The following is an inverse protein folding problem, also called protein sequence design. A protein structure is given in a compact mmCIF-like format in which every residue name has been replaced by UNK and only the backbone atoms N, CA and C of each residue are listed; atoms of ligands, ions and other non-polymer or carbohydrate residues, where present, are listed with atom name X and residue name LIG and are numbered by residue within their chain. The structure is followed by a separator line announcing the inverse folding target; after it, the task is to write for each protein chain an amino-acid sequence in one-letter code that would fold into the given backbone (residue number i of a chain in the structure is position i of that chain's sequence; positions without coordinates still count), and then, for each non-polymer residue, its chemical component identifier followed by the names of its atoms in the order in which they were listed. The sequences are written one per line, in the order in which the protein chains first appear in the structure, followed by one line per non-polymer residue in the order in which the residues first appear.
data_IF_369145778352
#
_entry.id   IF_369145778352
#
_cell.length_a   1.000
_cell.length_b   1.000
_cell.length_c   1.000
_cell.angle_alpha   90.00
_cell.angle_beta   90.00
_cell.angle_gamma   90.00
#
_symmetry.space_group_name_H-M   'P 1'
#
loop_
_entity.id
_entity.type
_entity.pdbx_description
1 polymer ?
#
# COMPACT_ATOMS: atom_id res chain seq x y z
N UNK A 1 -26.79 -37.89 -17.77
CA UNK A 1 -26.17 -36.70 -18.10
C UNK A 1 -27.42 -35.62 -18.98
N UNK A 2 -28.34 -36.32 -19.33
CA UNK A 2 -28.73 -35.36 -20.58
C UNK A 2 -29.91 -34.13 -19.35
N UNK A 3 -30.32 -35.13 -18.61
CA UNK A 3 -31.11 -33.97 -17.45
C UNK A 3 -30.42 -33.26 -16.89
N UNK A 4 -28.91 -33.09 -16.89
CA UNK A 4 -27.78 -32.41 -15.88
C UNK A 4 -28.11 -30.89 -16.82
N UNK A 5 -27.78 -31.19 -18.66
CA UNK A 5 -27.58 -30.30 -19.29
C UNK A 5 -29.32 -29.39 -20.10
N UNK A 6 -30.19 -30.17 -19.67
CA UNK A 6 -31.60 -29.26 -19.96
C UNK A 6 -31.48 -28.46 -19.10
N UNK A 7 -31.26 -28.77 -17.70
CA UNK A 7 -31.45 -27.82 -16.38
C UNK A 7 -30.34 -27.23 -16.29
N UNK A 8 -29.13 -27.40 -16.59
CA UNK A 8 -28.08 -26.11 -17.07
C UNK A 8 -28.38 -25.03 -17.85
N UNK A 9 -28.85 -25.80 -19.14
CA UNK A 9 -28.95 -24.79 -20.75
C UNK A 9 -30.73 -23.62 -20.29
N UNK A 10 -31.72 -24.55 -19.47
CA UNK A 10 -32.74 -23.78 -19.28
C UNK A 10 -32.61 -22.81 -17.85
N UNK A 11 -31.99 -23.27 -17.18
CA UNK A 11 -31.11 -22.15 -15.75
C UNK A 11 -30.64 -20.93 -16.51
N UNK A 12 -29.32 -21.17 -17.40
CA UNK A 12 -28.70 -20.00 -17.73
C UNK A 12 -29.74 -19.18 -19.15
N UNK A 13 -30.51 -20.08 -20.01
CA UNK A 13 -30.96 -19.23 -20.57
C UNK A 13 -31.93 -18.31 -20.28
N UNK A 14 -32.38 -18.31 -18.56
CA UNK A 14 -33.25 -17.76 -18.17
C UNK A 14 -32.71 -16.35 -17.62
N UNK A 15 -31.53 -16.50 -17.74
CA UNK A 15 -30.29 -15.26 -16.37
C UNK A 15 -30.45 -14.23 -17.62
N UNK A 16 -30.76 -12.94 -17.51
CA UNK A 16 -30.69 -11.60 -18.15
C UNK A 16 -29.41 -11.22 -18.05
N UNK A 17 -28.63 -11.24 -16.81
CA UNK A 17 -27.55 -10.61 -16.43
C UNK A 17 -26.80 -11.47 -15.77
N UNK A 18 -25.31 -11.14 -15.24
CA UNK A 18 -24.61 -12.38 -14.80
C UNK A 18 -25.17 -12.79 -13.42
N UNK A 19 -24.85 -14.07 -13.15
CA UNK A 19 -25.44 -14.60 -11.85
C UNK A 19 -24.58 -15.38 -10.89
N UNK A 20 -23.59 -14.90 -10.38
CA UNK A 20 -23.02 -15.27 -9.17
C UNK A 20 -23.27 -16.67 -8.48
N UNK A 21 -24.94 -16.84 -8.15
CA UNK A 21 -25.28 -17.82 -7.96
C UNK A 21 -25.60 -18.98 -8.52
N UNK A 22 -25.17 -18.97 -9.73
CA UNK A 22 -25.92 -20.24 -11.08
C UNK A 22 -25.70 -21.35 -10.32
N UNK A 23 -24.80 -21.76 -10.01
CA UNK A 23 -24.87 -23.59 -9.43
C UNK A 23 -25.87 -23.57 -8.21
N UNK A 24 -25.66 -22.94 -7.39
CA UNK A 24 -26.67 -23.04 -6.37
C UNK A 24 -28.52 -23.08 -7.00
N UNK A 25 -28.14 -22.11 -8.00
CA UNK A 25 -29.76 -22.47 -8.33
C UNK A 25 -30.18 -23.60 -9.58
N UNK A 26 -28.92 -23.77 -10.08
CA UNK A 26 -29.28 -25.18 -10.93
C UNK A 26 -29.75 -26.48 -9.65
N UNK A 27 -28.64 -26.20 -8.37
CA UNK A 27 -29.07 -27.59 -7.63
C UNK A 27 -30.21 -27.22 -6.98
N UNK A 28 -31.12 -26.10 -6.75
CA UNK A 28 -32.51 -26.16 -6.34
C UNK A 28 -33.52 -27.35 -7.20
N UNK A 29 -32.94 -27.60 -8.59
CA UNK A 29 -33.87 -28.56 -9.41
C UNK A 29 -33.91 -30.16 -8.89
N UNK A 30 -33.56 -30.33 -7.68
CA UNK A 30 -33.03 -31.56 -7.17
C UNK A 30 -33.08 -32.67 -7.87
N UNK A 31 -31.87 -32.72 -9.29
CA UNK A 31 -31.60 -33.94 -9.68
C UNK A 31 -31.08 -34.44 -8.71
N UNK A 32 -31.36 -36.11 -8.68
CA UNK A 32 -30.33 -36.97 -8.45
C UNK A 32 -29.50 -37.22 -9.65
N UNK A 33 -28.28 -37.18 -9.67
CA UNK A 33 -27.41 -38.07 -11.26
C UNK A 33 -26.68 -38.72 -10.19
N UNK A 34 -26.36 -39.86 -10.34
CA UNK A 34 -25.02 -40.99 -9.89
C UNK A 34 -23.93 -40.30 -10.36
N UNK A 35 -23.40 -40.05 -9.43
CA UNK A 35 -21.58 -39.19 -9.47
C UNK A 35 -21.48 -37.58 -9.16
N UNK A 36 -22.75 -37.59 -9.70
CA UNK A 36 -23.00 -35.34 -9.62
C UNK A 36 -23.01 -35.40 -7.66
N UNK A 37 -22.74 -34.38 -6.91
CA UNK A 37 -22.85 -33.59 -5.47
C UNK A 37 -22.75 -32.26 -6.10
N UNK A 38 -23.86 -31.06 -5.21
CA UNK A 38 -23.61 -29.98 -5.21
C UNK A 38 -23.00 -29.38 -3.64
N UNK A 39 -22.43 -29.03 -3.57
CA UNK A 39 -21.49 -28.56 -2.48
C UNK A 39 -21.44 -26.79 -2.11
N UNK A 40 -21.57 -26.27 -1.07
CA UNK A 40 -21.55 -25.23 -0.54
C UNK A 40 -20.34 -24.91 0.58
N UNK A 41 -19.48 -25.10 0.46
CA UNK A 41 -18.34 -25.53 1.38
C UNK A 41 -17.51 -24.26 1.95
N UNK A 42 -18.02 -22.73 1.41
CA UNK A 42 -17.50 -21.59 2.06
C UNK A 42 -18.01 -21.06 3.80
N UNK A 43 -18.18 -22.10 4.21
CA UNK A 43 -18.39 -22.08 5.69
C UNK A 43 -19.52 -21.20 5.84
N UNK A 44 -20.06 -20.94 7.16
CA UNK A 44 -21.37 -20.06 7.69
C UNK A 44 -21.44 -18.87 6.80
N UNK A 45 -22.88 -18.62 5.96
CA UNK A 45 -23.23 -17.20 5.77
C UNK A 45 -22.82 -16.02 6.60
N UNK A 46 -21.52 -15.17 5.97
CA UNK A 46 -21.48 -14.05 6.94
C UNK A 46 -22.07 -13.14 6.55
N UNK A 47 -22.87 -11.97 7.03
CA UNK A 47 -23.30 -10.96 6.64
C UNK A 47 -22.41 -9.50 6.01
N UNK A 48 -20.89 -10.29 6.05
CA UNK A 48 -20.26 -8.27 5.47
C UNK A 48 -19.51 -9.30 4.46
N UNK A 49 -19.97 -10.46 3.12
CA UNK A 49 -19.40 -10.44 2.68
C UNK A 49 -20.18 -10.60 0.88
N UNK A 50 -19.82 -10.40 -0.07
CA UNK A 50 -20.06 -9.80 -1.54
C UNK A 50 -21.94 -10.32 -1.77
N UNK A 51 -21.76 -11.92 -1.43
CA UNK A 51 -22.43 -12.43 -2.53
C UNK A 51 -23.54 -13.37 -0.90
N UNK A 52 -23.30 -12.79 0.37
CA UNK A 52 -24.25 -13.32 1.17
C UNK A 52 -24.05 -14.92 1.50
N UNK A 53 -24.33 -15.19 0.05
CA UNK A 53 -24.57 -16.82 0.35
C UNK A 53 -23.47 -17.53 -0.43
N UNK A 54 -23.18 -18.84 -0.24
CA UNK A 54 -22.29 -19.99 -0.90
C UNK A 54 -22.28 -19.85 -1.94
N UNK A 55 -21.53 -19.74 -3.26
CA UNK A 55 -21.17 -19.44 -4.75
C UNK A 55 -21.80 -21.23 -5.24
N UNK A 56 -21.32 -21.83 -4.43
CA UNK A 56 -21.92 -23.47 -4.82
C UNK A 56 -21.09 -24.15 -5.96
N UNK A 57 -20.46 -25.47 -5.78
CA UNK A 57 -19.41 -26.02 -6.87
C UNK A 57 -20.30 -27.41 -6.87
N UNK A 58 -19.71 -28.10 -8.29
CA UNK A 58 -20.59 -29.23 -8.91
C UNK A 58 -19.45 -29.97 -8.43
N UNK A 59 -19.60 -31.04 -7.78
CA UNK A 59 -18.62 -32.43 -7.53
C UNK A 59 -18.97 -33.67 -8.62
N UNK A 60 -18.15 -33.47 -9.45
CA UNK A 60 -17.92 -35.34 -9.87
C UNK A 60 -16.71 -36.25 -9.64
N UNK A 61 -17.68 -37.78 -9.41
CA UNK A 61 -16.86 -38.60 -8.34
C UNK A 61 -16.89 -39.84 -9.06
N UNK A 62 -16.96 -39.69 -10.42
CA UNK A 62 -16.49 -40.98 -11.38
C UNK A 62 -16.05 -40.72 -12.80
N UNK A 63 -15.26 -41.55 -13.23
CA UNK A 63 -14.83 -40.80 -14.56
C UNK A 63 -15.74 -40.93 -15.80
N UNK A 64 -16.72 -42.22 -15.60
CA UNK A 64 -17.29 -42.49 -16.36
C UNK A 64 -18.21 -40.39 -16.80
N UNK A 65 -18.61 -40.21 -15.66
CA UNK A 65 -19.61 -38.60 -15.70
C UNK A 65 -18.47 -37.75 -15.95
N UNK A 66 -17.49 -37.32 -15.52
CA UNK A 66 -16.45 -36.37 -15.56
C UNK A 66 -16.76 -36.66 -17.48
N UNK A 67 -16.09 -37.63 -18.52
CA UNK A 67 -16.14 -37.63 -20.01
C UNK A 67 -17.72 -37.52 -19.89
N UNK A 68 -18.53 -38.05 -19.58
CA UNK A 68 -19.88 -37.30 -20.31
C UNK A 68 -20.26 -35.85 -19.79
N UNK A 69 -20.04 -34.91 -18.75
CA UNK A 69 -19.89 -34.22 -18.50
C UNK A 69 -18.96 -32.56 -19.51
N UNK A 70 -17.77 -33.34 -20.08
CA UNK A 70 -17.09 -32.54 -20.77
C UNK A 70 -17.59 -32.62 -21.93
N UNK A 71 -18.53 -33.65 -22.62
CA UNK A 71 -19.66 -33.40 -24.06
C UNK A 71 -20.29 -32.40 -23.65
N UNK A 72 -21.16 -32.79 -22.75
CA UNK A 72 -22.39 -31.63 -22.25
C UNK A 72 -21.71 -30.36 -22.74
N UNK A 73 -20.65 -29.67 -21.41
CA UNK A 73 -20.14 -28.12 -21.98
C UNK A 73 -19.76 -27.74 -23.33
N UNK A 74 -19.18 -28.69 -24.18
CA UNK A 74 -19.32 -28.85 -25.60
C UNK A 74 -20.69 -28.18 -26.10
N UNK A 75 -21.38 -29.22 -25.60
CA UNK A 75 -22.21 -29.13 -26.60
C UNK A 75 -23.66 -27.58 -25.97
N UNK A 76 -23.31 -27.00 -24.72
CA UNK A 76 -23.93 -26.25 -24.12
C UNK A 76 -22.72 -24.92 -24.57
N UNK A 77 -21.84 -24.92 -24.97
CA UNK A 77 -21.05 -23.99 -25.73
C UNK A 77 -21.38 -23.08 -26.95
N UNK A 78 -21.83 -24.49 -27.42
CA UNK A 78 -21.92 -24.16 -29.32
C UNK A 78 -23.47 -23.53 -29.16
N UNK A 79 -24.29 -24.10 -28.18
CA UNK A 79 -25.66 -23.17 -28.35
C UNK A 79 -25.65 -22.01 -27.67
N UNK A 80 -24.97 -21.38 -27.07
CA UNK A 80 -24.25 -20.09 -26.22
C UNK A 80 -23.69 -19.43 -26.82
N UNK A 81 -22.83 -19.94 -28.06
CA UNK A 81 -21.40 -19.02 -28.62
C UNK A 81 -22.25 -17.91 -29.01
N UNK A 82 -23.48 -17.08 -29.26
CA UNK A 82 -24.20 -15.95 -29.66
C UNK A 82 -24.35 -15.08 -28.40
N UNK A 83 -24.71 -15.63 -27.45
CA UNK A 83 -24.86 -14.90 -26.31
C UNK A 83 -23.40 -15.10 -24.54
N UNK A 84 -23.01 -13.67 -25.20
CA UNK A 84 -22.15 -13.75 -23.85
C UNK A 84 -22.22 -13.73 -22.43
N UNK A 85 -23.54 -13.28 -22.13
CA UNK A 85 -24.13 -13.43 -20.66
C UNK A 85 -24.56 -14.97 -20.28
N UNK A 86 -24.97 -15.72 -21.32
CA UNK A 86 -25.05 -17.18 -21.00
C UNK A 86 -24.04 -17.64 -20.69
N UNK A 87 -22.53 -17.11 -22.15
CA UNK A 87 -21.05 -17.92 -21.91
C UNK A 87 -20.62 -17.41 -20.54
N UNK A 88 -20.64 -16.26 -19.73
CA UNK A 88 -20.06 -15.90 -18.81
C UNK A 88 -20.91 -16.82 -17.00
N UNK A 89 -22.47 -17.05 -17.35
CA UNK A 89 -22.94 -18.10 -16.77
C UNK A 89 -22.36 -18.98 -16.70
N UNK A 90 -22.29 -19.96 -17.90
CA UNK A 90 -21.35 -21.02 -18.21
C UNK A 90 -20.42 -21.27 -17.81
N UNK A 91 -19.38 -20.15 -18.08
CA UNK A 91 -18.19 -20.07 -17.51
C UNK A 91 -17.89 -20.33 -15.69
N UNK A 92 -19.10 -19.84 -15.36
CA UNK A 92 -19.06 -19.22 -13.85
C UNK A 92 -19.59 -20.63 -13.26
N UNK A 93 -19.99 -21.56 -14.08
CA UNK A 93 -20.79 -23.51 -14.12
C UNK A 93 -19.40 -24.05 -14.20
N UNK A 94 -18.58 -23.90 -14.74
CA UNK A 94 -17.33 -24.42 -15.41
C UNK A 94 -15.99 -24.58 -14.38
N UNK A 95 -15.95 -23.54 -13.65
CA UNK A 95 -15.09 -22.85 -12.93
C UNK A 95 -15.22 -23.36 -11.55
N UNK A 96 -16.53 -23.55 -11.69
CA UNK A 96 -17.01 -24.17 -10.29
C UNK A 96 -17.41 -25.36 -10.20
N UNK A 97 -17.00 -25.97 -11.13
CA UNK A 97 -17.01 -27.98 -11.34
C UNK A 97 -15.55 -28.50 -11.08
N UNK A 98 -15.59 -29.22 -9.92
CA UNK A 98 -14.64 -30.04 -9.58
C UNK A 98 -14.54 -31.67 -9.30
N UNK A 99 -13.58 -32.15 -10.08
CA UNK A 99 -13.08 -33.78 -10.26
C UNK A 99 -11.66 -34.12 -9.57
N UNK A 100 -11.87 -35.13 -9.12
CA UNK A 100 -10.56 -35.82 -8.59
C UNK A 100 -9.29 -36.03 -8.94
N UNK A 101 -9.19 -35.75 -10.52
CA UNK A 101 -8.19 -35.82 -11.62
C UNK A 101 -7.65 -33.99 -11.56
N UNK A 102 -6.05 -34.10 -11.88
CA UNK A 102 -5.54 -32.67 -12.29
C UNK A 102 -6.32 -31.96 -13.63
N UNK A 103 -7.40 -32.42 -14.11
CA UNK A 103 -8.14 -32.50 -15.20
C UNK A 103 -9.03 -31.43 -15.43
N UNK A 104 -8.91 -30.12 -13.95
CA UNK A 104 -9.74 -28.94 -14.16
C UNK A 104 -9.36 -28.50 -15.14
N UNK A 105 -8.21 -28.20 -15.74
CA UNK A 105 -7.43 -27.04 -16.49
C UNK A 105 -8.31 -27.50 -17.72
N UNK A 106 -8.04 -29.01 -18.14
CA UNK A 106 -8.99 -29.25 -19.34
C UNK A 106 -10.23 -28.59 -19.58
N UNK A 107 -11.15 -28.60 -18.95
CA UNK A 107 -12.68 -27.86 -19.46
C UNK A 107 -12.19 -26.45 -19.64
N UNK A 108 -11.66 -25.97 -19.15
CA UNK A 108 -11.15 -24.39 -18.82
C UNK A 108 -10.38 -23.83 -20.17
N UNK A 109 -9.80 -24.95 -20.40
CA UNK A 109 -8.47 -24.72 -21.51
C UNK A 109 -9.69 -25.44 -23.15
N UNK A 110 -10.01 -25.98 -22.74
CA UNK A 110 -11.29 -26.01 -24.10
C UNK A 110 -12.44 -25.57 -24.55
N UNK A 111 -12.83 -24.39 -23.36
CA UNK A 111 -13.82 -23.16 -23.62
C UNK A 111 -13.09 -22.43 -23.75
N UNK A 112 -12.15 -21.77 -23.54
CA UNK A 112 -10.98 -20.66 -24.15
C UNK A 112 -10.62 -21.21 -25.59
N UNK A 113 -10.37 -21.99 -26.22
CA UNK A 113 -9.79 -22.92 -27.43
C UNK A 113 -10.53 -22.54 -28.19
N UNK A 114 -12.16 -23.01 -28.04
CA UNK A 114 -13.35 -22.66 -28.69
C UNK A 114 -13.96 -21.56 -28.68
N UNK A 115 -13.62 -20.97 -27.93
CA UNK A 115 -14.15 -18.89 -28.38
C UNK A 115 -13.07 -18.61 -29.05
N UNK A 116 -12.18 -18.60 -28.70
CA UNK A 116 -11.20 -17.33 -28.84
C UNK A 116 -10.83 -16.10 -27.95
N UNK A 117 -9.82 -15.49 -28.41
CA UNK A 117 -8.95 -14.11 -27.65
C UNK A 117 -9.96 -13.11 -27.47
N UNK A 118 -10.83 -12.94 -28.49
CA UNK A 118 -11.73 -11.73 -28.27
C UNK A 118 -13.02 -11.97 -27.34
N UNK A 119 -13.79 -13.05 -27.67
CA UNK A 119 -14.56 -13.34 -27.15
C UNK A 119 -14.65 -13.58 -25.62
N UNK A 120 -13.36 -14.58 -25.47
CA UNK A 120 -12.88 -14.46 -23.84
C UNK A 120 -12.57 -13.09 -23.01
N UNK A 121 -12.00 -12.45 -23.65
CA UNK A 121 -11.77 -10.61 -23.47
C UNK A 121 -13.54 -9.87 -23.10
N UNK A 122 -14.13 -10.49 -24.18
CA UNK A 122 -15.64 -10.02 -23.88
C UNK A 122 -16.28 -10.14 -22.56
N UNK A 123 -15.87 -11.80 -22.43
CA UNK A 123 -16.54 -12.36 -21.17
C UNK A 123 -16.03 -11.95 -19.89
N UNK A 124 -14.56 -11.68 -19.90
CA UNK A 124 -13.83 -11.22 -18.96
C UNK A 124 -14.55 -9.45 -18.48
N UNK A 125 -14.77 -8.78 -19.34
CA UNK A 125 -15.22 -7.66 -18.90
C UNK A 125 -16.44 -7.96 -18.58
N UNK A 126 -17.58 -8.73 -19.05
CA UNK A 126 -18.97 -8.64 -17.87
C UNK A 126 -18.87 -9.24 -17.14
N UNK A 127 -17.66 -10.34 -16.53
CA UNK A 127 -17.68 -10.60 -15.75
C UNK A 127 -17.21 -9.75 -14.66
N UNK A 128 -16.14 -8.76 -14.89
CA UNK A 128 -15.29 -7.88 -14.21
C UNK A 128 -16.27 -6.44 -13.72
N UNK A 129 -17.68 -6.00 -14.99
CA UNK A 129 -18.15 -4.94 -14.45
C UNK A 129 -19.50 -5.40 -13.59
N UNK A 130 -19.35 -7.06 -13.22
CA UNK A 130 -20.32 -7.45 -12.61
C UNK A 130 -19.71 -7.54 -10.85
N UNK A 131 -18.46 -8.06 -10.65
CA UNK A 131 -17.70 -8.00 -9.42
C UNK A 131 -17.91 -6.54 -8.95
N UNK A 132 -17.67 -5.57 -9.86
CA UNK A 132 -17.71 -4.15 -9.26
C UNK A 132 -18.88 -3.79 -8.83
N UNK A 133 -19.69 -4.21 -9.36
CA UNK A 133 -21.24 -3.96 -8.94
C UNK A 133 -21.51 -4.75 -7.28
N UNK A 134 -21.13 -6.12 -7.15
CA UNK A 134 -21.58 -6.56 -6.40
C UNK A 134 -20.64 -6.70 -4.97
N UNK A 135 -18.95 -6.35 -5.40
CA UNK A 135 -18.27 -5.71 -3.91
C UNK A 135 -18.72 -4.31 -3.68
N UNK A 136 -19.54 -3.14 -4.17
CA UNK A 136 -19.59 -2.43 -3.90
C UNK A 136 -21.02 -1.74 -4.00
N UNK A 137 -21.87 -3.24 -4.07
CA UNK A 137 -23.35 -2.99 -3.95
C UNK A 137 -24.37 -2.19 -2.66
N UNK A 138 -23.59 -2.44 -1.69
CA UNK A 138 -24.26 -2.11 -0.33
C UNK A 138 -23.43 -0.90 0.22
N UNK A 139 -22.64 0.35 -0.68
CA UNK A 139 -22.69 1.61 -0.18
C UNK A 139 -21.80 1.18 0.67
N UNK A 140 -20.75 0.89 1.07
CA UNK A 140 -20.21 0.96 2.28
C UNK A 140 -18.60 1.89 1.43
N UNK A 141 -18.76 2.98 1.69
CA UNK A 141 -18.37 4.10 1.34
C UNK A 141 -16.58 3.83 1.49
N UNK A 142 -16.25 3.21 0.85
CA UNK A 142 -14.92 2.55 0.42
C UNK A 142 -14.68 3.85 -0.19
N UNK A 143 -13.83 4.55 0.59
CA UNK A 143 -13.27 5.69 0.00
C UNK A 143 -12.17 5.72 -0.85
N UNK A 144 -12.43 6.60 -1.98
CA UNK A 144 -11.30 6.72 -2.92
C UNK A 144 -9.75 6.90 -2.53
N UNK A 145 -8.92 6.45 -2.71
CA UNK A 145 -7.57 6.30 -2.65
C UNK A 145 -6.90 7.53 -2.85
N UNK A 146 -6.63 8.32 -1.83
CA UNK A 146 -5.89 9.87 -2.72
C UNK A 146 -4.25 10.22 -2.26
N UNK A 147 -4.20 9.06 -1.74
CA UNK A 147 -2.35 9.21 -1.45
C UNK A 147 -1.98 7.27 -1.62
N UNK A 148 -0.52 7.43 -1.74
CA UNK A 148 -0.02 6.45 -1.68
C UNK A 148 -0.43 5.24 -0.39
N UNK A 149 -0.82 6.05 1.14
CA UNK A 149 -0.43 5.02 1.81
C UNK A 149 -2.15 4.40 1.91
N UNK A 150 -3.11 5.54 1.49
CA UNK A 150 -4.51 5.28 1.34
C UNK A 150 -4.80 3.68 0.34
N UNK A 151 -3.68 3.17 -0.74
CA UNK A 151 -3.57 2.33 -1.55
C UNK A 151 -3.05 1.29 -0.67
N UNK A 152 -2.04 1.53 0.09
CA UNK A 152 -1.20 0.58 0.92
C UNK A 152 -2.43 -0.08 1.79
N UNK A 153 -2.77 0.59 2.57
CA UNK A 153 -4.05 0.45 3.42
C UNK A 153 -4.97 -0.45 2.80
N UNK A 154 -5.58 -0.44 1.57
CA UNK A 154 -6.40 -1.77 0.77
C UNK A 154 -5.30 -2.64 0.43
N UNK A 155 -4.34 -2.52 -0.12
CA UNK A 155 -3.62 -4.07 0.27
C UNK A 155 -3.81 -4.82 1.63
N UNK A 156 -3.08 -4.27 2.64
CA UNK A 156 -2.84 -4.91 3.75
C UNK A 156 -4.63 -5.49 4.42
N UNK A 157 -5.70 -4.80 3.55
CA UNK A 157 -7.12 -5.22 4.31
C UNK A 157 -7.55 -6.25 3.48
N UNK A 158 -6.83 -6.08 2.44
CA UNK A 158 -7.28 -7.36 1.54
C UNK A 158 -6.37 -8.70 1.65
N UNK A 159 -5.42 -8.95 2.67
CA UNK A 159 -4.71 -9.84 2.68
C UNK A 159 -5.55 -10.36 3.93
N UNK A 160 -6.64 -10.46 4.33
CA UNK A 160 -7.56 -11.07 5.05
C UNK A 160 -8.37 -11.63 4.36
N UNK A 161 -9.04 -11.58 2.95
CA UNK A 161 -9.82 -12.05 2.28
C UNK A 161 -9.02 -13.44 1.59
N UNK A 162 -9.48 -14.50 3.09
CA UNK A 162 -9.79 -15.60 2.35
C UNK A 162 -10.80 -16.52 1.78
N UNK A 163 -11.16 -17.51 1.19
CA UNK A 163 -11.86 -18.12 -0.08
C UNK A 163 -11.58 -19.31 -0.84
N UNK A 164 -12.29 -20.28 -0.48
CA UNK A 164 -11.69 -21.99 -1.31
C UNK A 164 -11.50 -21.45 -2.49
N UNK A 165 -12.53 -20.37 -3.06
CA UNK A 165 -12.42 -19.94 -4.29
C UNK A 165 -12.46 -18.27 -5.03
N UNK A 166 -11.84 -17.75 -5.24
CA UNK A 166 -11.86 -16.55 -5.68
C UNK A 166 -12.45 -16.09 -7.39
N UNK A 167 -13.70 -15.63 -7.18
CA UNK A 167 -13.98 -15.22 -8.68
C UNK A 167 -13.43 -14.31 -9.13
N UNK A 168 -12.16 -13.37 -8.40
CA UNK A 168 -11.46 -12.48 -9.51
C UNK A 168 -10.20 -13.34 -10.03
N UNK A 169 -9.78 -14.21 -8.77
CA UNK A 169 -9.14 -15.55 -9.59
C UNK A 169 -9.44 -16.18 -10.98
N UNK A 170 -10.68 -16.58 -11.06
CA UNK A 170 -10.85 -17.40 -11.64
C UNK A 170 -11.97 -16.84 -12.89
N UNK A 171 -12.02 -14.97 -12.81
CA UNK A 171 -11.91 -14.10 -14.01
C UNK A 171 -10.68 -14.32 -14.91
N UNK A 172 -9.43 -14.01 -13.96
CA UNK A 172 -8.52 -14.04 -14.53
C UNK A 172 -8.21 -15.20 -15.58
N UNK A 173 -8.68 -16.41 -15.30
CA UNK A 173 -8.40 -17.27 -16.39
C UNK A 173 -8.36 -17.38 -17.62
N UNK A 174 -9.53 -16.47 -17.84
CA UNK A 174 -10.20 -15.78 -19.45
C UNK A 174 -9.02 -15.35 -20.37
N UNK A 175 -8.38 -14.60 -19.73
CA UNK A 175 -7.28 -13.88 -20.47
C UNK A 175 -5.94 -13.90 -19.63
N UNK A 176 -5.65 -14.94 -19.05
CA UNK A 176 -3.93 -14.70 -18.20
C UNK A 176 -3.74 -16.71 -19.06
N UNK A 177 -2.56 -16.41 -19.12
CA UNK A 177 -1.81 -18.20 -19.04
C UNK A 177 -1.88 -18.75 -17.88
N UNK A 178 -1.67 -19.63 -17.27
CA UNK A 178 -1.86 -20.18 -15.76
C UNK A 178 -0.57 -19.88 -14.81
N UNK A 179 0.65 -19.99 -15.91
CA UNK A 179 1.99 -19.38 -15.25
C UNK A 179 2.61 -18.27 -15.14
N UNK A 180 2.21 -17.67 -15.62
CA UNK A 180 2.88 -16.10 -14.99
C UNK A 180 2.49 -15.70 -14.09
N UNK A 181 2.90 -14.56 -13.24
CA UNK A 181 2.32 -13.74 -11.90
C UNK A 181 2.43 -12.47 -12.66
N UNK A 182 2.85 -11.99 -14.15
CA UNK A 182 2.55 -10.70 -14.58
C UNK A 182 1.24 -10.44 -15.28
N UNK A 183 0.52 -9.56 -14.83
CA UNK A 183 -0.97 -8.91 -15.36
C UNK A 183 -1.08 -7.82 -16.08
N UNK A 184 -0.94 -7.68 -17.50
CA UNK A 184 -1.39 -6.70 -18.17
C UNK A 184 -2.24 -5.74 -17.54
N UNK A 185 -1.66 -4.50 -17.44
CA UNK A 185 -2.06 -3.23 -16.65
C UNK A 185 -3.69 -3.05 -17.50
N UNK A 186 -3.92 -2.86 -18.45
CA UNK A 186 -4.93 -3.11 -19.25
C UNK A 186 -6.41 -3.26 -18.76
N UNK A 187 -5.82 -4.81 -18.20
CA UNK A 187 -7.07 -5.49 -17.47
C UNK A 187 -7.29 -4.83 -15.99
N UNK A 188 -6.22 -4.55 -15.27
CA UNK A 188 -6.78 -4.05 -14.43
C UNK A 188 -7.28 -2.90 -14.19
N UNK A 189 -6.95 -1.39 -15.37
CA UNK A 189 -7.79 -0.44 -15.07
C UNK A 189 -9.53 -0.30 -15.20
N UNK A 190 -9.80 -1.67 -15.69
CA UNK A 190 -11.08 -1.94 -16.08
C UNK A 190 -11.53 -2.09 -14.46
N UNK A 191 -10.81 -2.08 -13.28
CA UNK A 191 -11.47 -2.71 -11.99
C UNK A 191 -10.94 -1.69 -10.88
N UNK A 192 -12.22 -1.67 -10.12
CA UNK A 192 -12.64 -0.41 -9.08
C UNK A 192 -11.48 -1.05 -8.11
N UNK A 193 -11.02 -0.11 -6.76
CA UNK A 193 -10.11 -0.03 -6.18
C UNK A 193 -9.39 -1.38 -5.71
N UNK A 194 -10.71 -1.85 -4.86
CA UNK A 194 -10.66 -2.93 -3.64
C UNK A 194 -10.34 -4.79 -5.06
N UNK A 195 -10.67 -5.03 -6.35
CA UNK A 195 -10.12 -5.88 -7.12
C UNK A 195 -8.75 -5.49 -7.53
N UNK A 196 -8.51 -4.45 -7.66
CA UNK A 196 -7.20 -4.07 -8.16
C UNK A 196 -6.13 -5.07 -6.58
N UNK A 197 -7.02 -4.37 -5.39
CA UNK A 197 -5.96 -4.41 -4.12
C UNK A 197 -5.48 -6.38 -3.81
N UNK A 198 -7.05 -6.44 -4.35
CA UNK A 198 -6.73 -8.44 -3.96
C UNK A 198 -5.62 -8.69 -4.76
N UNK A 199 -5.71 -8.52 -5.99
CA UNK A 199 -4.86 -9.02 -7.22
C UNK A 199 -3.23 -8.68 -6.70
N UNK A 200 -3.18 -7.20 -6.75
CA UNK A 200 -2.04 -6.35 -6.27
C UNK A 200 -1.19 -7.33 -4.75
N UNK A 201 -1.94 -6.87 -3.54
CA UNK A 201 -1.79 -7.23 -1.93
C UNK A 201 -2.16 -8.40 -1.73
N UNK A 202 -3.16 -9.89 -2.46
CA UNK A 202 -2.93 -10.75 -1.35
C UNK A 202 -2.53 -11.25 -2.77
N UNK A 203 -2.87 -11.51 -3.79
CA UNK A 203 -1.99 -12.53 -4.42
C UNK A 203 -0.46 -12.30 -5.48
N UNK A 204 -0.26 -11.02 -4.77
CA UNK A 204 1.57 -10.63 -5.78
C UNK A 204 1.18 -10.33 -7.10
N UNK A 205 0.64 -10.19 -7.73
CA UNK A 205 0.71 -10.05 -9.03
C UNK A 205 1.52 -9.04 -9.06
N UNK A 206 2.22 -9.37 -10.29
CA UNK A 206 3.28 -8.17 -11.04
C UNK A 206 2.49 -7.62 -12.12
N UNK A 207 3.09 -5.91 -11.96
CA UNK A 207 1.76 -5.57 -13.55
C UNK A 207 3.19 -5.35 -14.48
N UNK A 208 2.68 -5.66 -15.59
CA UNK A 208 2.65 -5.62 -17.05
C UNK A 208 2.64 -4.22 -17.72
N UNK A 209 3.64 -3.07 -18.24
CA UNK A 209 2.52 -2.07 -18.77
C UNK A 209 3.81 -1.82 -19.88
N UNK A 210 3.24 -1.68 -20.93
CA UNK A 210 3.81 -1.03 -22.19
C UNK A 210 4.02 0.30 -21.95
N UNK A 211 5.93 0.77 -22.82
CA UNK A 211 5.94 1.82 -22.80
C UNK A 211 4.88 3.24 -23.34
N UNK A 212 4.09 2.51 -24.04
CA UNK A 212 3.00 3.37 -24.91
C UNK A 212 1.95 3.85 -23.67
N UNK A 213 1.50 3.01 -22.98
CA UNK A 213 0.77 2.97 -21.86
C UNK A 213 0.74 3.96 -20.85
N UNK A 214 2.29 3.37 -19.92
CA UNK A 214 2.98 4.32 -19.23
C UNK A 214 2.61 5.44 -19.59
N UNK A 215 3.29 6.04 -20.71
CA UNK A 215 3.37 7.69 -21.34
C UNK A 215 2.13 8.07 -20.74
N UNK A 216 0.70 7.59 -20.89
CA UNK A 216 -0.65 7.53 -21.09
C UNK A 216 -1.19 7.97 -19.38
N UNK A 217 -0.36 6.91 -18.68
CA UNK A 217 -0.59 6.59 -17.17
C UNK A 217 -0.06 7.97 -16.53
N UNK A 218 1.59 8.48 -17.12
CA UNK A 218 1.74 9.61 -16.49
C UNK A 218 0.83 11.07 -16.69
N UNK A 219 -0.06 11.02 -17.29
CA UNK A 219 -1.34 12.39 -17.34
C UNK A 219 -2.21 11.64 -15.71
N UNK A 220 -2.30 10.66 -15.29
CA UNK A 220 -3.32 10.42 -14.66
C UNK A 220 -2.98 10.27 -12.57
N UNK A 221 -3.17 11.60 -11.98
CA UNK A 221 -3.08 11.13 -10.82
C UNK A 221 -3.11 10.03 -10.39
N UNK A 222 -4.65 9.48 -10.22
CA UNK A 222 -4.63 8.59 -9.83
C UNK A 222 -4.15 6.88 -9.64
N UNK A 223 -3.78 7.11 -11.15
CA UNK A 223 -3.01 6.16 -11.58
C UNK A 223 -1.62 6.03 -11.36
N UNK A 224 -0.70 6.97 -11.13
CA UNK A 224 0.26 7.35 -10.28
C UNK A 224 0.59 6.66 -9.00
N UNK A 225 -0.62 7.56 -8.52
CA UNK A 225 -0.47 7.11 -7.10
C UNK A 225 -1.00 4.98 -6.67
N UNK A 226 -1.58 4.44 -8.04
CA UNK A 226 -1.75 3.27 -7.71
C UNK A 226 -0.05 2.66 -7.94
N UNK A 227 0.40 3.21 -9.36
CA UNK A 227 1.43 2.50 -9.22
C UNK A 227 2.92 2.85 -8.13
N UNK A 228 2.59 3.65 -7.50
CA UNK A 228 3.55 4.00 -6.14
C UNK A 228 3.37 3.12 -5.39
N UNK A 229 2.14 2.79 -5.32
CA UNK A 229 1.60 2.15 -4.19
C UNK A 229 1.63 -0.03 -4.44
N UNK A 230 2.23 -0.50 -5.56
CA UNK A 230 2.95 -1.33 -6.09
C UNK A 230 4.31 -1.15 -6.04
N UNK A 231 5.28 -0.26 -5.74
CA UNK A 231 6.66 0.05 -5.87
C UNK A 231 6.86 -0.50 -4.16
N UNK A 232 6.17 0.12 -3.45
CA UNK A 232 6.78 0.09 -2.01
C UNK A 232 5.36 -0.54 -1.13
N UNK A 233 4.78 -1.77 -1.53
CA UNK A 233 3.95 -2.62 -0.99
C UNK A 233 5.32 -3.78 -0.32
N UNK A 234 4.99 -3.63 0.59
CA UNK A 234 6.20 -4.73 1.73
C UNK A 234 5.43 -6.22 1.81
N UNK A 235 4.64 -6.57 1.10
CA UNK A 235 3.79 -7.81 0.98
C UNK A 235 4.63 -9.41 0.49
N UNK A 236 5.72 -8.71 0.07
CA UNK A 236 7.09 -9.88 -0.51
C UNK A 236 7.94 -9.74 -0.77
N UNK A 237 9.20 -10.18 -0.14
CA UNK A 237 10.62 -9.55 0.58
C UNK A 237 11.21 -9.47 -0.54
N UNK A 238 11.29 -10.13 -1.83
CA UNK A 238 12.07 -10.77 -2.88
C UNK A 238 11.62 -10.05 -3.96
N UNK A 239 10.99 -9.02 -3.95
CA UNK A 239 10.56 -7.64 -5.30
C UNK A 239 11.96 -7.29 -5.93
N UNK A 240 11.68 -7.58 -7.22
CA UNK A 240 12.75 -7.16 -8.69
C UNK A 240 12.10 -5.51 -9.18
N UNK A 241 12.61 -5.10 -9.38
CA UNK A 241 12.38 -4.02 -10.21
C UNK A 241 11.60 -4.25 -11.36
N UNK A 242 10.20 -3.54 -11.36
CA UNK A 242 9.34 -4.25 -12.80
C UNK A 242 10.45 -2.92 -14.10
N UNK A 243 10.36 -3.36 -15.00
CA UNK A 243 10.72 -2.49 -16.58
C UNK A 243 10.30 -1.07 -16.70
N UNK A 244 8.89 -0.61 -16.13
CA UNK A 244 8.55 0.03 -16.27
C UNK A 244 8.82 1.55 -15.09
N UNK A 245 9.36 1.04 -14.02
CA UNK A 245 10.39 1.77 -12.93
C UNK A 245 11.92 2.60 -13.77
N UNK A 246 11.11 3.91 -14.02
CA UNK A 246 12.54 4.95 -15.12
C UNK A 246 12.22 5.99 -14.21
N UNK A 247 13.19 6.59 -14.73
CA UNK A 247 14.09 7.80 -13.68
C UNK A 247 12.79 8.85 -14.22
N UNK A 248 11.98 8.99 -15.30
CA UNK A 248 10.77 9.87 -15.31
C UNK A 248 9.60 9.49 -14.73
N UNK A 249 9.51 8.29 -14.55
CA UNK A 249 8.38 8.07 -13.27
C UNK A 249 8.48 8.55 -12.36
N UNK A 250 10.23 7.90 -11.56
CA UNK A 250 10.21 9.27 -9.81
C UNK A 250 10.76 10.65 -10.41
N UNK A 251 10.71 10.58 -11.31
CA UNK A 251 10.85 12.37 -11.46
C UNK A 251 9.31 12.87 -10.94
N UNK A 252 8.82 12.20 -11.54
CA UNK A 252 7.15 13.03 -11.72
C UNK A 252 6.73 12.20 -10.58
N UNK A 253 7.29 11.35 -9.79
CA UNK A 253 6.46 10.92 -8.26
C UNK A 253 7.28 12.25 -6.98
N UNK A 254 8.53 12.63 -7.51
CA UNK A 254 8.91 13.42 -6.35
C UNK A 254 9.00 15.01 -6.48
N UNK A 255 8.85 15.03 -8.00
CA UNK A 255 8.81 16.63 -8.17
C UNK A 255 7.45 17.58 -8.70
N UNK A 256 6.86 16.14 -9.32
CA UNK A 256 5.11 16.91 -9.55
C UNK A 256 4.04 16.30 -8.62
N UNK A 257 4.30 15.08 -7.81
CA UNK A 257 3.38 14.70 -6.86
C UNK A 257 3.88 14.25 -5.49
N UNK A 258 4.93 15.09 -5.01
CA UNK A 258 5.89 14.71 -3.71
C UNK A 258 4.18 15.07 -2.60
N UNK A 259 3.16 15.47 -2.57
CA UNK A 259 2.20 14.97 -1.73
C UNK A 259 1.68 14.19 -1.09
N UNK A 260 0.93 13.52 -2.55
CA UNK A 260 0.15 12.61 -2.45
C UNK A 260 1.70 11.69 -2.87
N UNK A 261 2.58 11.16 -3.72
CA UNK A 261 3.31 9.84 -3.76
C UNK A 261 4.50 10.09 -3.36
N UNK A 262 5.73 11.24 -3.54
CA UNK A 262 7.13 11.20 -3.73
C UNK A 262 7.27 11.30 -1.99
N UNK A 263 6.49 11.85 -1.25
CA UNK A 263 7.15 11.55 0.13
C UNK A 263 7.02 9.94 0.65
N UNK A 264 6.20 9.69 0.22
CA UNK A 264 5.77 8.14 0.87
C UNK A 264 7.42 7.27 0.03
N UNK A 265 7.71 7.80 -0.85
CA UNK A 265 8.20 7.58 -1.45
C UNK A 265 9.87 7.20 -0.86
N UNK A 266 9.77 8.45 -0.62
CA UNK A 266 11.24 8.98 -0.21
C UNK A 266 11.60 8.37 1.53
N UNK A 267 9.96 8.33 2.04
CA UNK A 267 10.35 7.86 3.69
C UNK A 267 10.60 6.42 3.49
N UNK A 268 10.02 5.64 2.07
CA UNK A 268 10.21 4.09 2.24
C UNK A 268 11.09 3.69 1.70
N UNK A 269 11.68 4.67 0.86
CA UNK A 269 13.31 4.04 0.46
C UNK A 269 14.54 4.23 1.15
N UNK A 270 14.68 5.44 1.92
CA UNK A 270 15.67 6.12 3.08
C UNK A 270 14.86 6.02 4.79
N UNK A 271 13.78 6.18 4.78
CA UNK A 271 13.38 5.98 6.26
C UNK A 271 13.42 4.66 6.80
N UNK A 272 12.33 4.65 7.54
CA UNK A 272 12.03 3.31 8.53
C UNK A 272 10.92 2.66 8.16
N UNK A 273 10.99 1.56 7.34
CA UNK A 273 10.01 0.46 6.83
C UNK A 273 10.44 -0.78 8.06
N UNK A 274 9.43 -0.64 8.86
CA UNK A 274 9.06 -1.78 9.68
C UNK A 274 9.07 -3.42 9.41
N UNK A 275 9.01 -3.07 7.75
CA UNK A 275 8.76 -4.48 7.12
C UNK A 275 9.80 -4.59 5.74
N UNK A 276 10.51 -3.17 5.45
CA UNK A 276 11.49 -3.38 4.87
C UNK A 276 12.66 -3.30 5.86
N UNK A 277 13.12 -4.72 6.04
CA UNK A 277 14.29 -5.13 6.90
C UNK A 277 14.97 -5.98 5.96
N UNK A 278 14.82 -6.37 4.63
CA UNK A 278 15.44 -6.84 3.80
C UNK A 278 15.83 -6.23 2.83
N UNK A 279 17.38 -6.40 2.42
CA UNK A 279 17.67 -5.59 1.13
C UNK A 279 16.67 -5.99 -0.06
N UNK A 280 16.14 -5.28 -0.99
CA UNK A 280 15.73 -6.03 -2.21
C UNK A 280 16.15 -5.39 -3.68
N UNK A 281 16.39 -6.12 -4.70
CA UNK A 281 16.61 -4.82 -5.97
C UNK A 281 15.39 -4.16 -6.10
N UNK A 282 14.45 -3.94 -6.04
CA UNK A 282 13.59 -3.53 -6.50
C UNK A 282 13.87 -1.99 -5.08
N UNK A 283 14.08 -1.86 -4.19
CA UNK A 283 14.51 -1.15 -3.25
C UNK A 283 15.62 -0.27 -3.59
N UNK A 284 16.94 -1.56 -3.89
CA UNK A 284 18.23 -0.12 -4.13
C UNK A 284 18.18 0.00 -5.45
N UNK A 285 16.76 0.05 -6.38
CA UNK A 285 16.88 0.38 -7.51
C UNK A 285 15.87 1.66 -7.80
N UNK A 286 14.69 2.13 -6.55
CA UNK A 286 14.27 2.96 -6.02
C UNK A 286 15.44 4.07 -5.09
N UNK A 287 16.23 3.76 -4.62
CA UNK A 287 17.09 4.58 -3.86
C UNK A 287 18.04 4.99 -5.41
N UNK A 288 18.45 4.18 -5.57
CA UNK A 288 19.33 5.18 -6.78
C UNK A 288 18.55 5.94 -7.86
N UNK A 289 17.36 5.63 -8.32
CA UNK A 289 16.70 6.93 -8.96
C UNK A 289 16.38 7.95 -8.13
N UNK A 290 15.87 7.46 -6.95
CA UNK A 290 15.46 8.51 -6.44
C UNK A 290 16.80 9.63 -5.57
N UNK A 291 17.80 9.27 -5.36
CA UNK A 291 19.14 9.99 -5.37
C UNK A 291 19.62 11.04 -6.16
N UNK A 292 19.24 10.60 -7.65
CA UNK A 292 19.58 11.28 -8.67
C UNK A 292 18.86 12.73 -8.53
N UNK A 293 17.22 12.23 -8.29
CA UNK A 293 17.05 13.65 -8.41
C UNK A 293 16.51 14.49 -7.29
N UNK A 294 16.83 13.83 -5.93
CA UNK A 294 16.39 14.68 -4.43
C UNK A 294 18.07 15.72 -4.38
N UNK A 295 19.34 14.84 -5.17
CA UNK A 295 20.25 15.16 -5.14
C UNK A 295 20.41 16.49 -5.58
N UNK A 296 19.39 16.73 -6.84
CA UNK A 296 19.74 17.78 -8.13
C UNK A 296 18.89 19.19 -6.83
N UNK A 297 17.54 18.41 -6.53
CA UNK A 297 16.72 19.18 -5.54
C UNK A 297 17.45 19.81 -4.99
N UNK A 298 18.22 19.20 -3.75
CA UNK A 298 18.93 19.99 -2.99
C UNK A 298 20.51 20.81 -2.65
N UNK A 299 20.91 20.63 -3.79
CA UNK A 299 22.10 21.33 -4.61
C UNK A 299 21.38 22.44 -5.15
N UNK A 300 20.56 22.64 -5.46
CA UNK A 300 19.94 24.14 -6.18
C UNK A 300 19.25 24.97 -4.92
N UNK A 301 19.60 26.26 -5.53
CA UNK A 301 19.76 27.49 -4.49
C UNK A 301 18.66 28.14 -5.37
N UNK A 302 17.02 27.57 -5.45
CA UNK A 302 16.38 28.24 -5.43
C UNK A 302 14.68 28.06 -4.46
N UNK A 303 13.60 29.01 -5.27
CA UNK A 303 12.62 28.93 -4.71
C UNK A 303 11.95 27.47 -4.59
N UNK A 304 12.08 26.41 -5.59
CA UNK A 304 10.97 25.35 -5.38
C UNK A 304 11.84 24.48 -4.41
N UNK A 305 13.26 24.22 -4.61
CA UNK A 305 13.70 23.70 -3.14
C UNK A 305 13.72 24.20 -1.98
N UNK A 306 13.66 25.60 -1.76
CA UNK A 306 12.65 25.69 -0.47
C UNK A 306 11.76 25.09 -0.25
N UNK A 307 10.35 25.48 -1.20
CA UNK A 307 9.14 24.83 -0.95
C UNK A 307 9.05 23.55 -0.64
N UNK A 308 10.06 22.45 -1.30
CA UNK A 308 9.91 21.34 -0.72
C UNK A 308 10.25 20.90 0.17
N UNK A 309 11.71 21.57 0.80
CA UNK A 309 12.19 21.61 2.44
C UNK A 309 10.70 21.98 3.43
N UNK A 310 10.16 23.14 2.78
CA UNK A 310 8.74 23.51 4.10
C UNK A 310 7.97 22.19 4.09
N UNK A 311 7.85 21.03 3.06
CA UNK A 311 7.01 20.16 3.31
C UNK A 311 7.17 19.14 3.69
N UNK A 312 8.74 19.09 4.92
CA UNK A 312 8.67 18.22 5.35
C UNK A 312 8.29 18.00 6.39
N UNK A 313 7.57 16.49 6.83
CA UNK A 313 7.15 16.81 8.35
C UNK A 313 8.26 16.07 9.67
N UNK A 314 8.16 16.30 10.65
CA UNK A 314 8.94 15.77 11.90
C UNK A 314 7.93 14.45 12.09
N UNK A 315 8.21 13.40 12.46
CA UNK A 315 9.54 12.82 12.42
C UNK A 315 9.93 12.31 11.26
N UNK A 316 9.33 11.62 10.38
CA UNK A 316 9.23 10.09 9.29
C UNK A 316 10.38 10.44 7.90
N UNK A 317 9.75 12.39 7.72
CA UNK A 317 10.37 12.45 6.65
C UNK A 317 12.18 13.05 6.77
N UNK A 318 12.06 13.66 8.06
CA UNK A 318 13.64 14.13 8.78
C UNK A 318 14.20 12.62 9.04
N UNK A 319 14.28 11.50 9.39
CA UNK A 319 14.46 10.35 9.61
C UNK A 319 14.62 9.68 8.00
N UNK A 320 14.01 10.17 6.99
CA UNK A 320 14.14 9.89 5.83
C UNK A 320 15.21 10.83 5.31
N UNK A 321 15.49 11.72 5.29
CA UNK A 321 16.41 12.97 4.87
C UNK A 321 17.80 12.67 5.32
N UNK A 322 17.90 12.35 6.22
CA UNK A 322 19.36 12.02 7.21
C UNK A 322 19.72 10.69 6.80
N UNK A 323 18.63 9.68 6.87
CA UNK A 323 19.02 8.37 6.19
C UNK A 323 19.85 8.71 4.87
N UNK A 324 18.82 9.52 4.17
CA UNK A 324 19.52 9.39 2.64
C UNK A 324 21.21 10.19 2.77
N UNK A 325 21.01 11.00 3.28
CA UNK A 325 22.34 11.64 3.10
C UNK A 325 23.44 10.67 3.89
N UNK A 326 23.24 10.02 5.15
CA UNK A 326 24.05 9.09 5.37
C UNK A 326 24.49 7.80 4.89
N UNK A 327 23.23 7.26 3.91
CA UNK A 327 23.47 6.00 3.28
C UNK A 327 23.91 6.45 2.15
N UNK A 328 23.93 7.78 1.17
CA UNK A 328 24.27 8.02 -0.01
C UNK A 328 25.94 8.85 -0.01
N UNK A 329 26.32 8.94 1.99
CA UNK A 329 27.78 9.44 2.27
C UNK A 329 27.54 11.50 1.39
N UNK A 330 26.33 11.69 1.76
CA UNK A 330 26.18 13.04 1.17
C UNK A 330 26.90 14.16 2.37
N UNK A 331 28.05 14.69 1.90
CA UNK A 331 28.47 15.85 2.94
C UNK A 331 27.61 17.08 3.25
N UNK A 332 27.08 17.14 4.46
CA UNK A 332 26.44 18.70 4.69
C UNK A 332 26.95 19.67 3.96
N UNK A 333 28.54 19.96 3.86
CA UNK A 333 28.72 21.44 3.50
C UNK A 333 28.24 21.21 1.88
N UNK A 334 28.42 20.30 1.56
CA UNK A 334 27.99 20.42 0.01
C UNK A 334 26.32 21.16 -0.31
N UNK A 335 25.86 21.04 0.84
CA UNK A 335 24.22 21.66 0.75
C UNK A 335 24.57 22.74 0.81
N UNK A 336 23.90 23.84 -0.05
CA UNK A 336 24.09 25.55 -0.17
C UNK A 336 23.37 25.82 1.63
N UNK A 337 24.03 26.79 1.81
CA UNK A 337 23.48 27.38 3.24
C UNK A 337 22.50 27.68 3.16
N UNK A 338 21.57 27.96 2.53
CA UNK A 338 19.94 28.64 2.40
C UNK A 338 19.11 27.40 2.57
N UNK A 339 19.85 26.57 1.88
CA UNK A 339 19.08 25.33 1.89
C UNK A 339 19.22 24.83 3.36
N UNK A 340 20.34 24.28 3.97
CA UNK A 340 20.91 24.07 5.35
C UNK A 340 20.05 24.68 6.47
N UNK A 341 19.41 26.24 5.99
CA UNK A 341 19.12 26.82 7.27
C UNK A 341 17.47 26.66 6.77
N UNK A 342 17.06 26.65 5.83
CA UNK A 342 15.92 25.74 5.62
C UNK A 342 15.23 24.55 6.48
N UNK A 343 16.26 23.99 6.00
CA UNK A 343 16.31 22.24 6.77
C UNK A 343 16.19 22.78 8.26
N UNK A 344 16.86 23.51 8.76
CA UNK A 344 16.80 24.06 10.56
C UNK A 344 15.58 24.20 10.86
N UNK A 345 15.51 25.48 9.85
CA UNK A 345 13.74 26.49 10.31
C UNK A 345 12.69 25.36 9.92
N UNK A 346 12.49 24.41 9.18
CA UNK A 346 11.47 22.86 8.79
C UNK A 346 11.08 22.60 10.24
N UNK A 347 12.70 22.10 10.48
CA UNK A 347 12.77 21.05 12.04
C UNK A 347 12.08 21.75 12.74
N UNK A 348 12.34 23.16 13.38
CA UNK A 348 11.31 24.34 14.68
C UNK A 348 10.31 24.78 14.38
N UNK A 349 9.96 24.64 12.76
CA UNK A 349 8.77 24.69 12.57
C UNK A 349 7.50 23.55 13.17
N UNK A 350 8.50 22.64 12.24
CA UNK A 350 7.26 21.44 12.95
C UNK A 350 7.35 21.01 14.48
N UNK A 351 8.09 21.68 15.27
CA UNK A 351 8.34 21.13 16.74
C UNK A 351 6.90 21.94 17.35
N UNK A 352 7.09 23.42 16.66
CA UNK A 352 5.97 24.56 16.87
C UNK A 352 4.30 23.73 16.53
N UNK A 353 4.56 23.26 15.34
CA UNK A 353 2.99 22.67 14.79
C UNK A 353 2.90 21.43 15.94
N UNK A 354 3.67 20.45 16.20
CA UNK A 354 3.35 19.67 16.93
C UNK A 354 3.25 20.32 18.81
N UNK A 355 4.07 21.30 19.32
CA UNK A 355 3.42 21.87 20.42
C UNK A 355 1.54 22.08 20.47
N UNK A 356 1.71 23.07 19.17
CA UNK A 356 -0.08 23.48 19.44
C UNK A 356 -0.74 22.64 19.30
N UNK A 357 -0.43 21.37 18.47
CA UNK A 357 -1.11 20.45 18.54
C UNK A 357 -1.47 19.47 19.75
N UNK A 358 -0.94 19.89 20.85
CA UNK A 358 -1.18 19.32 21.63
C UNK A 358 -2.74 19.04 22.64
N UNK A 359 -3.29 19.84 22.09
CA UNK A 359 -4.69 19.46 22.99
C UNK A 359 -5.10 18.35 22.27
N UNK A 360 -4.96 18.48 20.83
CA UNK A 360 -5.47 17.29 20.36
C UNK A 360 -4.85 15.71 20.40
N UNK A 361 -3.74 15.73 20.52
CA UNK A 361 -2.88 14.48 21.17
C UNK A 361 -3.17 14.40 22.89
N UNK A 362 -4.07 14.93 23.69
CA UNK A 362 -4.49 14.59 25.04
C UNK A 362 -6.14 14.73 24.95
N UNK A 363 -6.69 14.87 23.93
CA UNK A 363 -8.24 13.95 23.69
C UNK A 363 -8.55 13.12 24.49
N UNK A 364 -9.35 12.36 25.01
CA UNK A 364 -9.61 11.37 25.65
C UNK A 364 -9.66 10.19 24.53
N UNK A 365 -10.47 10.63 23.79
CA UNK A 365 -10.60 9.27 22.60
C UNK A 365 -9.00 9.30 22.04
N UNK A 366 -8.15 9.93 21.97
CA UNK A 366 -6.89 9.79 21.24
C UNK A 366 -5.68 9.37 21.81
N UNK A 367 -5.10 8.20 21.01
CA UNK A 367 -3.88 7.54 21.74
C UNK A 367 -2.69 8.02 21.11
N UNK A 368 -2.62 9.20 20.10
CA UNK A 368 -1.81 9.55 19.43
C UNK A 368 -0.92 10.05 19.64
N UNK A 369 0.46 9.51 20.09
CA UNK A 369 1.51 10.20 20.28
C UNK A 369 2.89 10.31 19.27
N UNK A 370 2.80 11.93 19.22
CA UNK A 370 3.79 12.71 17.44
C UNK A 370 5.11 11.86 17.99
N UNK A 371 5.72 11.68 18.71
CA UNK A 371 6.87 11.16 18.61
C UNK A 371 7.23 9.69 18.40
N UNK A 372 5.86 8.82 18.40
CA UNK A 372 6.20 7.46 18.24
C UNK A 372 6.83 6.59 16.96
N UNK A 373 7.28 7.23 16.28
CA UNK A 373 8.62 6.89 15.43
C UNK A 373 9.49 6.55 15.90
N UNK A 374 9.80 7.45 17.08
CA UNK A 374 11.54 6.97 17.55
C UNK A 374 11.39 5.76 18.21
N UNK A 375 12.63 4.70 17.34
CA UNK A 375 12.53 3.17 18.21
C UNK A 375 14.38 3.38 18.82
N UNK A 376 14.72 3.54 19.74
CA UNK A 376 16.67 3.95 19.88
C UNK A 376 17.45 2.77 19.80
N UNK A 377 16.68 1.59 19.43
CA UNK A 377 17.60 0.68 19.23
C UNK A 377 18.26 1.04 17.69
N UNK A 378 17.33 1.25 16.80
CA UNK A 378 17.57 1.32 15.26
C UNK A 378 18.84 2.40 15.06
N UNK A 379 19.12 1.85 14.24
CA UNK A 379 20.72 2.84 13.63
C UNK A 379 20.17 4.23 12.74
N UNK A 380 19.53 4.30 12.46
CA UNK A 380 18.42 5.32 11.05
C UNK A 380 18.46 6.03 12.49
N UNK A 381 17.73 5.73 13.71
CA UNK A 381 17.23 7.07 14.11
C UNK A 381 18.24 7.74 15.18
N UNK A 382 19.28 6.73 15.40
CA UNK A 382 20.66 7.53 16.09
C UNK A 382 21.38 8.89 14.88
N UNK A 383 21.50 8.28 13.97
CA UNK A 383 22.17 8.65 12.84
C UNK A 383 21.13 9.86 12.56
N UNK A 384 20.41 9.96 12.42
CA UNK A 384 19.10 11.21 12.23
C UNK A 384 19.32 12.28 13.22
N UNK A 385 19.33 12.05 14.47
CA UNK A 385 19.57 12.76 15.89
C UNK A 385 20.69 13.43 15.71
N UNK A 386 21.89 12.77 15.42
CA UNK A 386 23.23 13.67 14.80
C UNK A 386 23.47 14.23 13.89
N UNK A 387 22.74 14.11 12.75
CA UNK A 387 22.36 15.10 11.72
C UNK A 387 21.28 16.51 12.64
N UNK A 388 20.33 16.39 12.75
CA UNK A 388 19.42 17.12 13.53
C UNK A 388 20.26 18.16 14.87
N UNK A 389 21.36 17.91 15.17
CA UNK A 389 22.40 18.31 15.96
C UNK A 389 23.07 19.18 15.18
N UNK A 390 23.41 18.78 14.63
CA UNK A 390 24.41 19.79 13.41
C UNK A 390 23.95 20.42 12.71
N UNK A 391 22.73 20.26 12.15
CA UNK A 391 21.51 21.54 11.71
C UNK A 391 21.21 22.62 12.96
N UNK A 392 20.81 21.99 13.91
CA UNK A 392 20.56 22.98 15.09
C UNK A 392 22.29 23.90 15.64
N UNK A 393 23.65 23.25 15.36
CA UNK A 393 24.45 24.34 15.43
C UNK A 393 24.71 25.41 14.99
N UNK A 394 24.36 25.16 13.80
CA UNK A 394 23.94 26.60 12.95
C UNK A 394 22.82 27.28 12.93
N UNK A 395 21.77 26.94 13.98
CA UNK A 395 20.46 27.59 14.13
C UNK A 395 20.61 28.76 14.56
N UNK A 396 20.00 30.34 13.87
CA UNK A 396 19.78 31.60 14.59
C UNK A 396 19.32 32.01 15.88
N UNK A 397 19.47 32.70 16.19
CA UNK A 397 18.74 33.36 17.76
C UNK A 397 17.63 32.86 18.00
N UNK A 398 16.62 33.80 16.97
CA UNK A 398 15.21 33.36 16.47
C UNK A 398 15.03 31.69 16.19
N UNK A 399 15.61 30.72 16.13
CA UNK A 399 15.07 29.09 15.97
C UNK A 399 15.57 29.08 17.66
N UNK A 400 16.71 29.38 18.04
CA UNK A 400 17.33 28.90 19.57
C UNK A 400 15.83 29.57 20.54
N UNK A 401 15.33 30.52 20.40
CA UNK A 401 14.14 31.30 20.83
C UNK A 401 13.05 30.28 20.63
N UNK A 402 12.56 29.93 19.46
CA UNK A 402 11.14 29.20 18.93
C UNK A 402 11.71 27.66 20.13
N UNK A 403 12.50 26.99 19.81
CA UNK A 403 13.02 25.86 20.72
C UNK A 403 12.55 26.36 22.32
N UNK A 404 12.99 26.95 22.52
CA UNK A 404 12.92 26.96 24.16
C UNK A 404 11.34 27.63 24.47
N UNK A 405 10.72 28.24 23.17
CA UNK A 405 9.06 28.29 23.74
C UNK A 405 8.26 26.95 23.67
N UNK A 406 8.87 26.08 22.68
CA UNK A 406 8.36 24.80 22.86
C UNK A 406 8.76 23.99 23.69
N UNK A 407 9.99 24.18 24.39
CA UNK A 407 10.40 23.38 25.48
C UNK A 407 9.24 24.06 26.86
N UNK A 408 9.09 25.36 26.80
CA UNK A 408 7.73 25.76 28.06
C UNK A 408 6.73 25.31 27.70
N UNK A 409 6.27 24.94 26.82
CA UNK A 409 4.81 24.77 26.80
C UNK A 409 4.86 22.91 27.03
N UNK A 410 5.90 22.30 26.70
CA UNK A 410 6.08 20.84 26.93
C UNK A 410 6.22 20.63 28.48
N UNK A 411 6.94 21.84 29.21
CA UNK A 411 6.96 21.65 30.41
C UNK A 411 6.26 21.84 31.21
N UNK A 412 5.00 22.39 30.52
CA UNK A 412 3.84 22.70 31.48
C UNK A 412 2.86 21.68 31.66
N UNK A 413 3.43 20.20 31.10
CA UNK A 413 2.81 19.21 30.56
C UNK A 413 3.10 18.34 31.99
N UNK A 414 4.35 18.10 32.23
CA UNK A 414 4.68 17.57 33.79
C UNK A 414 3.88 17.55 34.81
N UNK A 415 3.03 18.82 34.64
CA UNK A 415 2.20 19.17 36.05
C UNK A 415 0.67 18.90 35.33
N UNK A 416 0.10 17.89 34.91
CA UNK A 416 -0.59 17.34 33.90
C UNK A 416 -1.23 16.00 34.15
N UNK A 417 -2.24 15.46 33.72
CA UNK A 417 -2.61 13.71 33.98
C UNK A 417 -1.92 12.86 33.00
N UNK A 418 -1.88 11.62 33.48
CA UNK A 418 -0.95 10.67 32.96
C UNK A 418 -0.21 11.10 31.36
N UNK A 419 -1.62 11.34 30.56
CA UNK A 419 -1.27 11.05 29.06
C UNK A 419 -0.04 12.40 28.78
N UNK A 420 -0.42 13.58 29.68
CA UNK A 420 0.58 14.85 29.56
C UNK A 420 1.96 14.35 29.55
N UNK A 421 1.79 14.11 31.03
CA UNK A 421 3.26 13.64 31.43
C UNK A 421 4.28 12.83 30.68
N UNK A 422 3.72 11.40 29.89
CA UNK A 422 3.42 10.82 28.97
C UNK A 422 4.53 11.65 27.70
N UNK A 423 3.64 12.77 27.71
CA UNK A 423 4.11 13.21 26.08
C UNK A 423 5.21 14.19 26.44
N UNK A 424 5.32 14.53 27.77
CA UNK A 424 6.35 15.65 28.11
C UNK A 424 7.71 14.50 28.49
N UNK A 425 7.66 13.63 28.46
CA UNK A 425 8.57 12.41 29.25
C UNK A 425 9.22 12.35 27.69
N UNK A 426 8.79 11.99 26.57
CA UNK A 426 8.79 11.77 25.41
C UNK A 426 9.54 13.08 24.67
N UNK A 427 9.00 13.87 24.64
CA UNK A 427 9.95 15.48 23.95
C UNK A 427 10.98 15.78 24.82
N UNK A 428 11.20 15.31 26.06
CA UNK A 428 12.15 15.32 26.75
C UNK A 428 13.49 14.88 26.49
N UNK A 429 13.15 12.99 26.40
CA UNK A 429 14.05 12.36 25.95
C UNK A 429 14.47 12.67 24.06
N UNK A 430 13.78 12.78 23.67
CA UNK A 430 13.81 13.21 22.46
C UNK A 430 15.04 14.31 22.57
N UNK A 431 14.41 15.11 22.99
CA UNK A 431 15.86 16.36 23.25
C UNK A 431 16.75 16.42 23.45
N UNK A 432 17.06 15.43 24.31
CA UNK A 432 18.28 14.79 24.91
C UNK A 432 19.09 14.08 24.46
N UNK A 433 18.17 13.23 23.44
CA UNK A 433 19.18 12.51 22.72
C UNK A 433 19.69 13.38 21.41
N UNK A 434 19.16 14.29 20.93
CA UNK A 434 19.44 15.24 19.88
C UNK A 434 20.95 15.91 20.63
N UNK A 435 20.93 16.21 21.66
CA UNK A 435 21.86 17.31 21.84
C UNK A 435 23.14 15.95 22.73
N UNK A 436 22.65 14.91 22.94
CA UNK A 436 23.67 13.75 23.69
C UNK A 436 24.17 13.16 22.56
N UNK A 437 24.03 13.26 21.45
CA UNK A 437 24.13 12.90 19.69
C UNK A 437 25.38 13.33 19.60
N UNK A 438 25.55 14.90 20.37
CA UNK A 438 26.97 15.30 20.26
C UNK A 438 28.20 14.45 20.01
N UNK A 439 28.25 13.21 21.02
CA UNK A 439 29.29 12.22 21.05
C UNK A 439 29.58 11.76 20.19
N UNK A 440 28.30 11.48 19.04
CA UNK A 440 29.03 11.21 17.72
C UNK A 440 29.30 12.25 16.36
N UNK A 441 29.54 13.53 16.90
CA UNK A 441 29.60 14.79 16.10
C UNK A 441 31.53 14.90 16.22
N UNK A 442 31.96 14.85 15.16
CA UNK A 442 34.05 14.91 15.52
C UNK A 442 33.91 16.76 15.01
N UNK A 443 34.73 16.87 15.00
CA UNK A 443 35.59 18.31 14.92
C UNK A 443 35.05 19.29 15.08
N UNK A 444 34.41 19.30 16.08
CA UNK A 444 33.32 20.44 16.41
C UNK A 444 34.21 21.72 16.74
N UNK A 445 33.80 22.79 16.45
CA UNK A 445 35.01 24.23 16.46
C UNK A 445 34.56 24.83 17.80
N UNK A 446 35.10 25.69 18.38
CA UNK A 446 34.42 26.87 19.62
C UNK A 446 33.33 27.53 19.43
N UNK A 447 32.44 27.72 18.24
CA UNK A 447 31.29 27.83 18.20
C UNK A 447 30.57 27.45 18.39
N UNK A 448 30.52 26.28 17.34
CA UNK A 448 30.07 25.25 17.55
C UNK A 448 29.90 24.34 19.17
N UNK A 449 30.98 24.37 19.50
CA UNK A 449 30.66 23.99 20.81
C UNK A 449 29.55 24.89 21.76
N UNK A 450 29.50 26.13 21.68
CA UNK A 450 29.26 27.43 22.38
C UNK A 450 27.53 27.03 21.97
N UNK A 451 27.48 26.93 20.96
CA UNK A 451 25.44 26.37 20.56
C UNK A 451 25.21 25.63 21.17
N UNK A 452 26.02 24.20 21.19
CA UNK A 452 25.45 22.86 21.83
C UNK A 452 25.51 23.24 23.15
N UNK A 453 26.55 23.50 24.09
CA UNK A 453 26.31 24.21 25.34
C UNK A 453 25.05 25.03 25.57
N UNK A 454 24.55 25.81 24.59
CA UNK A 454 22.90 26.87 24.61
C UNK A 454 21.99 26.24 24.79
N UNK A 455 22.09 25.08 23.92
CA UNK A 455 20.71 24.02 23.62
C UNK A 455 20.18 23.19 24.67
N UNK A 456 21.45 22.59 24.74
CA UNK A 456 21.49 21.90 26.61
C UNK A 456 21.06 22.98 27.30
N UNK A 457 21.53 24.10 27.67
CA UNK A 457 20.78 25.05 28.77
C UNK A 457 19.62 24.95 28.75
N UNK A 458 19.16 25.91 27.89
CA UNK A 458 17.50 25.37 27.15
C UNK A 458 16.99 24.40 27.74
N UNK A 459 17.16 23.15 27.43
CA UNK A 459 16.67 22.16 28.21
C UNK A 459 16.76 22.08 29.92
N UNK A 460 17.59 22.00 30.14
CA UNK A 460 18.45 21.76 31.20
C UNK A 460 17.06 23.02 31.75
N UNK A 461 17.00 24.17 31.53
CA UNK A 461 16.11 25.39 32.43
C UNK A 461 14.33 25.14 32.26
N UNK A 462 14.50 24.22 31.14
CA UNK A 462 13.03 24.23 30.72
C UNK A 462 12.69 22.66 31.37
N UNK A 463 12.61 21.86 30.74
CA UNK A 463 12.55 20.34 30.07
C UNK A 463 12.69 19.27 31.59
N UNK A 464 14.25 19.25 31.68
CA UNK A 464 14.82 18.59 32.42
C UNK A 464 14.55 18.47 33.99
N UNK A 465 14.58 19.68 34.66
CA UNK A 465 14.57 19.78 36.01
C UNK A 465 12.92 18.86 36.30
N UNK A 466 12.02 19.69 36.14
CA UNK A 466 10.71 18.81 35.63
C UNK A 466 10.49 17.38 35.91
N UNK A 467 11.35 16.54 34.35
CA UNK A 467 11.46 15.36 34.38
C UNK A 467 12.32 14.45 35.29
N UNK A 468 13.52 15.01 35.73
CA UNK A 468 14.81 14.43 36.67
C UNK A 468 13.12 14.24 38.30
N UNK A 469 13.04 15.02 38.45
CA UNK A 469 11.82 15.12 39.52
C UNK A 469 10.93 14.26 39.57
N UNK A 470 10.67 14.29 38.38
CA UNK A 470 9.81 13.00 37.94
C UNK A 470 10.07 11.65 38.22
N UNK A 471 10.68 11.36 37.88
CA UNK A 471 11.48 10.10 37.71
C UNK A 471 12.23 9.26 39.03
N UNK A 472 12.16 10.79 39.85
CA UNK A 472 12.50 10.55 41.41
C UNK A 472 11.60 9.69 42.20
N UNK A 473 10.67 10.38 41.85
CA UNK A 473 8.85 9.79 42.28
C UNK A 473 8.46 8.47 42.19
#
# INVERSE_FOLDING_TARGET
MEKLKEIIQKTISSKSTIDWMVVHDISKSKIEIEGVEFSFVDGKERYNEPFKTNQGYISLNKPSVISEFQKTANELLEVFKSNSIALANLFIVFTRASYKEEDKETLLKNFKKQLGKDVCTNIFDLLIASLNNEYYKDNYSIKKPLNTNDWLDFFRSTQYMRGISDPLINCLQLVRSERNRKLDYDLLEKMKPLLRAVLVGQYDFDLEITKRKLKKLYQSTEELIFLSACLIDDSAPDKIPPDWLTETLIERFLENHWDTIGRQIFVHAFGLSFRNKNDNKLYDRLKDLSHTILLRHLKAENDDTLKWITKLEFPNDFIALFGWLSSKKINPNEIPDSNRAAITNQFVSELQRIAKSIPVHLASENSSDPFTSFQLYEGKYQTALAYVLLFLLSATDTNRKDIENVCHEFKTLFYGGFRATHLATHFTELMLLIGLSGNWVNGLDEAEYLALKQYLKILSDTVLIPYIHLKER
#
